data_IF_805689543466
#
_entry.id   IF_805689543466
#
_cell.length_a   1.000
_cell.length_b   1.000
_cell.length_c   1.000
_cell.angle_alpha   90.00
_cell.angle_beta   90.00
_cell.angle_gamma   90.00
#
_symmetry.space_group_name_H-M   'P 1'
#
loop_
_entity.id
_entity.type
_entity.pdbx_description
1 polymer ?
#
# COMPACT_ATOMS: atom_id res chain seq x y z
N UNK A 1 7.27 -4.86 -11.40
CA UNK A 1 7.40 -5.81 -10.80
C UNK A 1 7.59 -6.80 -11.88
N UNK A 2 8.07 -8.33 -11.19
CA UNK A 2 8.64 -9.62 -11.81
C UNK A 2 7.38 -10.28 -12.84
N UNK A 3 6.37 -9.31 -13.11
CA UNK A 3 4.89 -10.10 -13.77
C UNK A 3 4.29 -8.64 -14.35
N UNK A 4 3.48 -8.94 -15.45
CA UNK A 4 2.58 -7.40 -15.74
C UNK A 4 1.42 -7.38 -14.38
N UNK A 5 0.68 -8.35 -14.12
CA UNK A 5 0.15 -8.67 -12.75
C UNK A 5 0.96 -9.21 -11.51
N UNK A 6 1.96 -7.99 -10.76
CA UNK A 6 2.58 -8.87 -9.80
C UNK A 6 1.73 -8.86 -8.70
N UNK A 7 1.73 -10.23 -8.24
CA UNK A 7 1.12 -10.89 -6.87
C UNK A 7 2.16 -9.95 -5.38
N UNK A 8 3.25 -10.15 -5.70
CA UNK A 8 4.36 -10.09 -4.87
C UNK A 8 5.52 -8.45 -5.33
N UNK A 9 5.68 -7.48 -4.40
CA UNK A 9 6.64 -6.61 -4.81
C UNK A 9 7.65 -6.47 -3.92
N UNK A 10 9.12 -6.56 -3.46
CA UNK A 10 9.95 -6.69 -2.56
C UNK A 10 10.89 -5.23 -2.60
N UNK A 11 11.55 -4.75 -1.81
CA UNK A 11 12.79 -4.29 -1.98
C UNK A 11 14.19 -4.45 -2.36
N UNK A 12 14.39 -5.91 -2.67
CA UNK A 12 15.39 -6.77 -3.24
C UNK A 12 15.14 -6.51 -4.88
N UNK A 13 13.77 -6.88 -5.10
CA UNK A 13 13.35 -6.75 -6.56
C UNK A 13 13.66 -5.34 -7.17
N UNK A 14 13.09 -4.49 -6.48
CA UNK A 14 13.39 -3.41 -6.96
C UNK A 14 15.17 -2.78 -7.17
N UNK A 15 16.04 -3.47 -6.01
CA UNK A 15 17.41 -3.08 -5.90
C UNK A 15 18.26 -3.46 -7.40
N UNK A 16 17.76 -4.88 -7.84
CA UNK A 16 18.11 -5.31 -9.20
C UNK A 16 17.77 -4.69 -10.42
N UNK A 17 16.36 -3.72 -10.25
CA UNK A 17 15.81 -3.07 -11.54
C UNK A 17 16.72 -1.82 -11.03
N UNK A 18 16.89 -1.47 -10.15
CA UNK A 18 18.08 0.38 -10.17
C UNK A 18 18.77 0.05 -10.68
N UNK A 19 19.80 -1.20 -10.02
CA UNK A 19 21.64 -1.22 -10.47
C UNK A 19 21.51 -1.45 -11.91
N UNK A 20 20.00 -1.84 -13.08
CA UNK A 20 20.22 -2.09 -14.37
C UNK A 20 20.12 -0.56 -14.72
N UNK A 21 19.00 0.18 -14.19
CA UNK A 21 18.34 1.24 -15.04
C UNK A 21 19.31 2.32 -14.44
N UNK A 22 20.11 2.44 -13.16
CA UNK A 22 20.94 3.54 -13.03
C UNK A 22 20.12 4.47 -12.21
N UNK A 23 18.78 4.32 -11.81
CA UNK A 23 17.76 5.18 -10.88
C UNK A 23 16.55 4.44 -10.44
N UNK A 24 15.93 5.21 -10.06
CA UNK A 24 14.43 4.62 -9.07
C UNK A 24 13.76 4.31 -10.29
N UNK A 25 12.47 3.38 -10.39
CA UNK A 25 11.63 3.37 -10.95
C UNK A 25 10.46 4.35 -10.45
N UNK A 26 9.48 4.23 -11.55
CA UNK A 26 8.03 4.63 -10.90
C UNK A 26 7.29 3.44 -11.53
N UNK A 27 6.31 2.85 -10.67
CA UNK A 27 5.86 1.31 -10.12
C UNK A 27 4.52 2.03 -11.16
N UNK A 28 4.37 1.43 -12.29
CA UNK A 28 2.95 1.04 -12.34
C UNK A 28 2.66 -0.04 -11.76
N UNK A 29 1.54 -0.01 -11.78
CA UNK A 29 0.60 -1.23 -10.60
C UNK A 29 -0.38 -2.00 -10.91
N UNK A 30 -0.46 -3.17 -11.44
CA UNK A 30 -1.62 -3.36 -12.44
C UNK A 30 -2.12 -4.74 -11.22
N UNK A 31 -1.63 -4.55 -10.04
CA UNK A 31 -2.84 -5.27 -8.84
C UNK A 31 -3.94 -5.75 -9.15
N UNK A 32 -4.80 -4.37 -9.63
CA UNK A 32 -6.41 -4.49 -9.74
C UNK A 32 -6.68 -4.29 -10.92
N UNK A 33 -6.11 -4.49 -11.74
CA UNK A 33 -6.45 -4.25 -13.58
C UNK A 33 -6.90 -5.38 -13.53
N UNK A 34 -8.45 -4.95 -14.53
CA UNK A 34 -8.97 -6.00 -14.79
C UNK A 34 -9.59 -6.36 -16.53
N UNK A 35 -9.27 -4.95 -16.96
CA UNK A 35 -9.05 -5.09 -18.87
C UNK A 35 -8.48 -6.25 -19.46
N UNK A 36 -7.87 -7.51 -18.90
CA UNK A 36 -7.76 -8.47 -19.62
C UNK A 36 -8.57 -10.08 -19.47
N UNK A 37 -9.60 -8.85 -18.33
CA UNK A 37 -10.50 -10.42 -18.39
C UNK A 37 -11.78 -9.64 -17.58
N UNK A 38 -13.01 -9.67 -18.36
CA UNK A 38 -14.83 -9.29 -18.08
C UNK A 38 -15.50 -9.65 -17.50
N UNK A 39 -14.84 -10.58 -16.27
CA UNK A 39 -15.38 -12.07 -15.63
C UNK A 39 -15.03 -11.34 -14.16
N UNK A 40 -13.89 -10.54 -13.90
CA UNK A 40 -13.17 -10.37 -12.69
C UNK A 40 -13.37 -8.83 -12.33
N UNK A 41 -13.57 -8.39 -11.20
CA UNK A 41 -13.57 -7.56 -10.68
C UNK A 41 -13.06 -7.71 -8.84
N UNK A 42 -11.93 -7.09 -8.72
CA UNK A 42 -11.04 -6.51 -7.72
C UNK A 42 -11.31 -5.83 -6.62
N UNK A 43 -12.08 -5.87 -5.45
CA UNK A 43 -12.61 -4.97 -3.92
C UNK A 43 -11.73 -5.46 -3.48
N UNK A 44 -10.81 -6.27 -3.00
CA UNK A 44 -9.99 -6.82 -1.98
C UNK A 44 -9.12 -5.27 -1.28
N UNK A 45 -7.71 -5.31 -0.29
CA UNK A 45 -7.41 -4.39 -0.10
C UNK A 45 -6.32 -4.54 -0.51
N UNK A 46 -4.94 -3.57 -0.28
CA UNK A 46 -3.81 -3.45 -1.29
C UNK A 46 -3.22 -3.99 -0.28
N UNK A 47 -2.10 -4.62 -1.09
CA UNK A 47 -1.50 -6.57 -0.63
C UNK A 47 -0.14 -6.57 -1.47
N UNK A 48 0.76 -7.14 -1.07
CA UNK A 48 2.31 -8.07 -1.45
C UNK A 48 3.06 -7.16 -1.39
N UNK A 49 2.42 -5.40 -1.37
CA UNK A 49 3.75 -4.67 -1.76
C UNK A 49 4.68 -4.74 0.00
N UNK A 50 5.52 -4.72 -0.09
CA UNK A 50 6.48 -5.02 1.35
C UNK A 50 6.64 -3.74 1.81
N UNK A 51 6.85 -3.29 3.35
CA UNK A 51 7.26 -2.39 3.42
C UNK A 51 8.52 -1.91 3.43
N UNK A 52 8.68 -0.70 2.74
CA UNK A 52 10.09 0.30 2.22
C UNK A 52 10.25 0.02 1.27
N UNK A 53 9.30 0.34 0.20
CA UNK A 53 9.17 0.42 -0.78
C UNK A 53 9.57 1.44 -1.73
N UNK A 54 8.94 2.41 -0.82
CA UNK A 54 9.15 4.06 -1.20
C UNK A 54 10.65 4.96 -1.21
N UNK A 55 11.68 4.02 -0.17
CA UNK A 55 12.54 5.09 -0.42
C UNK A 55 13.28 4.52 -1.44
N UNK A 56 12.99 3.20 -2.08
CA UNK A 56 13.50 2.80 -3.35
C UNK A 56 12.94 3.17 -4.52
N UNK A 57 11.79 3.96 -4.62
CA UNK A 57 10.86 4.40 -5.73
C UNK A 57 10.96 6.12 -6.08
N UNK A 58 10.56 6.38 -7.24
CA UNK A 58 10.47 7.57 -7.54
C UNK A 58 8.88 7.76 -7.31
N UNK A 59 8.07 6.53 -7.41
CA UNK A 59 6.11 6.71 -7.12
C UNK A 59 5.81 5.63 -7.49
N UNK A 60 4.66 5.22 -7.47
CA UNK A 60 3.95 4.26 -7.61
C UNK A 60 2.62 4.96 -7.99
N UNK A 61 1.74 4.26 -9.24
CA UNK A 61 0.66 4.75 -9.77
C UNK A 61 0.35 3.35 -9.94
N UNK A 62 -1.08 3.21 -9.39
CA UNK A 62 -2.07 2.20 -9.76
C UNK A 62 -2.56 2.11 -11.08
N UNK A 63 -3.09 1.42 -11.53
CA UNK A 63 -3.88 1.15 -12.73
C UNK A 63 -4.87 -0.14 -12.18
N UNK A 64 -6.06 0.92 -11.64
CA UNK A 64 -6.92 0.28 -11.41
C UNK A 64 -8.08 -0.81 -12.48
N UNK A 65 -9.36 -1.27 -11.54
CA UNK A 65 -10.32 -1.80 -12.36
C UNK A 65 -10.89 -0.80 -13.45
N UNK A 66 -11.57 -1.19 -14.38
CA UNK A 66 -12.11 -0.54 -15.48
C UNK A 66 -13.08 0.46 -14.89
N UNK A 67 -14.07 -0.27 -14.17
CA UNK A 67 -15.46 0.51 -13.20
C UNK A 67 -14.80 1.23 -12.44
N UNK A 68 -14.87 2.81 -12.80
CA UNK A 68 -14.27 3.58 -11.74
C UNK A 68 -14.66 3.64 -10.12
N UNK A 69 -15.92 3.35 -9.97
CA UNK A 69 -16.73 2.86 -8.85
C UNK A 69 -16.13 1.46 -7.83
N UNK A 70 -15.68 0.11 -9.16
CA UNK A 70 -15.07 -0.67 -7.88
C UNK A 70 -13.54 -0.32 -7.46
N UNK A 71 -13.14 0.74 -8.28
CA UNK A 71 -11.91 1.40 -7.54
C UNK A 71 -11.85 2.30 -5.95
N UNK A 72 -13.00 2.39 -5.09
CA UNK A 72 -13.14 2.99 -3.94
C UNK A 72 -12.22 2.25 -3.40
N UNK A 73 -12.37 0.89 -2.78
CA UNK A 73 -11.34 0.18 -1.38
C UNK A 73 -9.80 0.05 -2.51
N UNK A 74 -9.89 -0.36 -3.35
CA UNK A 74 -7.83 -0.01 -3.96
C UNK A 74 -7.62 1.28 -3.85
N UNK A 75 -8.24 2.45 -4.11
CA UNK A 75 -7.24 3.79 -3.73
C UNK A 75 -7.07 4.11 -2.48
N UNK A 76 -8.12 3.66 -1.81
CA UNK A 76 -8.33 4.22 -0.44
C UNK A 76 -7.13 2.92 0.40
N UNK A 77 -7.51 2.20 0.25
CA UNK A 77 -6.39 0.98 1.01
C UNK A 77 -4.81 1.17 0.45
N UNK A 78 -4.54 1.31 -0.94
CA UNK A 78 -3.10 2.59 -1.05
C UNK A 78 -2.87 3.58 -0.41
N UNK A 79 -3.90 4.30 -0.43
CA UNK A 79 -3.82 5.88 0.91
C UNK A 79 -3.04 5.33 2.06
N UNK A 80 -3.84 3.93 2.62
CA UNK A 80 -3.62 3.52 4.12
C UNK A 80 -2.34 2.97 4.11
N UNK A 81 -1.45 2.15 3.07
CA UNK A 81 -0.34 1.60 2.57
C UNK A 81 0.71 3.00 2.72
N UNK A 82 0.47 3.54 1.73
CA UNK A 82 1.16 4.98 0.98
C UNK A 82 1.48 5.53 2.80
N UNK A 83 0.31 6.15 3.58
CA UNK A 83 0.78 6.53 4.90
C UNK A 83 1.65 6.19 5.74
N UNK A 84 1.37 4.50 5.76
CA UNK A 84 2.51 3.57 7.28
C UNK A 84 3.65 3.87 6.13
N UNK A 85 4.13 3.69 4.61
CA UNK A 85 5.22 3.90 4.66
C UNK A 85 6.18 5.48 4.58
N UNK A 86 5.39 6.56 4.23
CA UNK A 86 5.93 7.53 4.84
C UNK A 86 5.99 7.58 6.77
N UNK A 87 5.23 7.17 7.14
CA UNK A 87 5.38 6.94 8.88
C UNK A 87 6.83 6.37 9.04
N UNK A 88 7.12 5.53 8.09
CA UNK A 88 8.39 4.51 8.30
C UNK A 88 9.64 5.45 8.07
N UNK A 89 9.62 6.23 7.15
CA UNK A 89 10.46 7.00 7.16
C UNK A 89 10.89 8.46 7.76
N UNK A 90 9.98 8.57 8.50
CA UNK A 90 10.07 9.32 9.57
C UNK A 90 11.24 9.29 10.55
N UNK A 91 11.74 8.27 10.54
CA UNK A 91 12.53 7.33 12.11
C UNK A 91 13.71 6.64 11.36
N UNK A 92 14.74 8.02 10.46
CA UNK A 92 16.03 7.23 10.53
C UNK A 92 16.91 7.79 11.69
N UNK A 93 16.74 8.86 12.25
CA UNK A 93 17.89 9.72 12.88
C UNK A 93 17.54 9.77 14.42
N UNK A 94 16.60 9.05 15.27
CA UNK A 94 17.07 8.92 16.49
C UNK A 94 17.59 7.74 17.32
N UNK A 95 17.96 6.73 16.27
CA UNK A 95 18.74 5.38 16.59
C UNK A 95 20.53 5.72 17.24
N UNK A 96 20.58 7.36 18.11
CA UNK A 96 21.69 7.59 18.13
C UNK A 96 22.52 7.88 20.01
N UNK A 97 20.96 8.41 20.34
CA UNK A 97 21.22 8.71 21.71
C UNK A 97 20.25 8.51 22.99
N UNK A 98 20.45 6.45 22.77
CA UNK A 98 20.30 6.02 24.24
C UNK A 98 20.73 4.94 24.66
N UNK A 99 22.61 5.81 24.85
CA UNK A 99 23.33 4.85 25.74
C UNK A 99 23.18 5.60 27.04
N UNK A 100 22.05 5.11 27.91
CA UNK A 100 21.87 4.03 29.06
C UNK A 100 20.70 3.20 29.95
N UNK A 101 20.94 2.12 29.93
CA UNK A 101 20.03 1.08 30.93
C UNK A 101 19.07 1.19 30.27
N UNK A 102 18.88 -0.38 29.49
CA UNK A 102 17.75 -1.21 29.54
C UNK A 102 18.46 -2.72 29.00
N UNK A 103 19.16 -3.50 30.49
CA UNK A 103 19.69 -4.40 29.71
C UNK A 103 18.46 -5.31 30.46
N UNK A 104 17.58 -5.27 30.88
CA UNK A 104 16.26 -6.13 31.43
C UNK A 104 15.32 -6.18 30.25
N UNK A 105 14.67 -6.26 30.02
CA UNK A 105 13.61 -6.23 29.16
C UNK A 105 13.59 -6.91 27.21
N UNK A 106 14.23 -7.51 27.21
CA UNK A 106 14.32 -8.56 25.79
C UNK A 106 13.35 -9.77 25.58
N UNK A 107 11.65 -9.49 26.18
CA UNK A 107 11.08 -10.14 25.06
C UNK A 107 9.36 -10.13 24.84
N UNK A 108 9.58 -8.34 23.82
CA UNK A 108 8.19 -8.12 23.91
C UNK A 108 8.37 -7.51 22.29
N UNK A 109 7.88 -8.62 21.67
CA UNK A 109 7.99 -7.58 20.03
C UNK A 109 6.80 -7.33 19.97
N UNK A 110 5.57 -6.46 20.40
CA UNK A 110 4.62 -6.40 19.89
C UNK A 110 4.49 -5.44 18.52
N UNK A 111 3.49 -5.62 18.15
CA UNK A 111 3.27 -4.78 16.43
C UNK A 111 3.42 -3.53 16.68
N UNK A 112 4.27 -3.67 15.36
CA UNK A 112 4.84 -1.90 15.11
C UNK A 112 3.88 -1.09 14.90
N UNK A 113 3.40 -0.25 16.18
CA UNK A 113 2.63 1.05 15.62
C UNK A 113 2.99 1.99 14.89
N UNK A 114 1.90 1.82 13.52
CA UNK A 114 2.26 2.33 12.51
C UNK A 114 2.30 1.35 11.16
N UNK A 115 2.71 0.20 11.30
CA UNK A 115 2.64 -1.11 10.46
C UNK A 115 1.05 -1.24 9.54
N UNK A 116 1.40 -1.12 8.26
CA UNK A 116 -0.07 -1.37 7.47
C UNK A 116 -0.41 -2.64 7.72
N UNK A 117 -1.73 -2.66 7.97
CA UNK A 117 -2.48 -3.70 8.11
C UNK A 117 -3.90 -3.86 6.73
N UNK A 118 -3.51 -4.82 6.28
CA UNK A 118 -4.39 -4.93 5.04
C UNK A 118 -6.12 -5.54 5.21
N UNK A 119 -6.14 -6.03 6.83
CA UNK A 119 -7.53 -6.34 7.22
C UNK A 119 -7.92 -5.01 7.56
N UNK A 120 -7.34 -4.19 8.44
CA UNK A 120 -7.44 -3.34 8.94
C UNK A 120 -8.33 -1.86 7.89
N UNK A 121 -7.40 -1.46 7.14
CA UNK A 121 -7.86 -0.81 5.74
C UNK A 121 -8.82 -1.20 5.06
N UNK A 122 -9.15 -2.71 4.44
CA UNK A 122 -10.35 -3.40 4.12
C UNK A 122 -11.73 -2.65 5.06
N UNK A 123 -11.51 -2.98 6.08
CA UNK A 123 -12.74 -2.53 7.42
C UNK A 123 -12.87 -1.03 7.45
N UNK A 124 -12.08 -0.65 7.16
CA UNK A 124 -12.50 1.54 7.19
C UNK A 124 -12.75 1.55 5.68
N UNK A 125 -11.99 0.99 4.75
CA UNK A 125 -12.69 1.67 3.20
C UNK A 125 -14.15 1.04 2.99
N UNK A 126 -14.03 -0.37 3.74
CA UNK A 126 -15.57 -0.58 3.32
C UNK A 126 -16.84 0.43 4.37
N UNK A 127 -16.22 0.66 5.65
CA UNK A 127 -17.44 1.51 6.46
C UNK A 127 -17.09 2.95 5.57
N UNK A 128 -16.40 3.30 5.22
CA UNK A 128 -16.51 4.34 4.14
C UNK A 128 -17.53 4.93 2.78
N UNK A 129 -16.92 3.51 1.98
CA UNK A 129 -17.75 3.69 1.12
C UNK A 129 -19.10 2.61 1.38
N UNK A 130 -19.80 2.09 2.02
CA UNK A 130 -20.68 2.45 2.64
C UNK A 130 -21.61 3.83 3.04
N UNK A 131 -20.79 4.59 3.47
CA UNK A 131 -21.63 5.83 3.78
C UNK A 131 -21.49 6.73 2.53
N UNK A 132 -20.56 6.75 1.63
CA UNK A 132 -20.63 7.17 0.19
C UNK A 132 -21.72 6.60 -0.69
N UNK A 133 -22.00 5.57 -0.76
CA UNK A 133 -23.34 4.51 -1.41
C UNK A 133 -24.37 5.21 -0.53
N UNK A 134 -24.62 5.29 0.44
CA UNK A 134 -26.14 5.73 1.05
C UNK A 134 -26.04 7.07 0.61
N UNK A 135 -25.15 8.38 1.21
CA UNK A 135 -24.96 9.35 0.15
C UNK A 135 -25.14 9.64 -1.21
N UNK A 136 -24.92 8.60 -2.49
CA UNK A 136 -25.31 8.84 -3.72
C UNK A 136 -26.49 8.12 -3.65
N UNK A 137 -27.09 7.75 -2.76
CA UNK A 137 -28.33 6.46 -3.24
C UNK A 137 -29.39 8.26 -2.47
N UNK A 138 -29.13 9.08 -1.67
CA UNK A 138 -29.93 10.53 -1.03
C UNK A 138 -30.01 11.35 -2.13
N UNK A 139 -28.94 11.51 -3.09
CA UNK A 139 -28.75 12.76 -4.07
C UNK A 139 -29.11 12.21 -5.57
N UNK A 140 -30.03 11.67 -5.52
CA UNK A 140 -30.55 11.12 -7.53
C UNK A 140 -30.64 12.27 -8.16
N UNK A 141 -28.92 12.37 -9.38
CA UNK A 141 -29.21 13.31 -9.85
C UNK A 141 -27.90 14.07 -10.48
N UNK A 142 -26.89 12.94 -10.38
CA UNK A 142 -25.72 13.51 -10.54
C UNK A 142 -24.95 12.56 -11.44
#
# INVERSE_FOLDING_TARGET
>A
GPKVVSQELSATLLEEVEGVLRRRPVIWDNLYANDYDCRRVFLGPYTGRAPGLMPRLHGLLLNPNCELQANFIPVHTLGSWFQSELGSCAHPDQAGTWIETAADLADSQGPQEGSYSPQEALELALLDWVAEINRQALEPGR
#
